data_IF_073597875991
#
_entry.id   IF_073597875991
#
_cell.length_a   1.000
_cell.length_b   1.000
_cell.length_c   1.000
_cell.angle_alpha   90.00
_cell.angle_beta   90.00
_cell.angle_gamma   90.00
#
_symmetry.space_group_name_H-M   'P 1'
#
loop_
_entity.id
_entity.type
_entity.pdbx_description
1 polymer ?
#
# COMPACT_ATOMS: atom_id res chain seq x y z
N UNK A 1 7.22 2.12 15.14
CA UNK A 1 5.79 2.83 15.99
C UNK A 1 5.90 4.25 15.56
N UNK A 2 6.68 5.09 16.08
CA UNK A 2 6.79 6.95 15.92
C UNK A 2 6.58 6.98 14.51
N UNK A 3 7.19 6.19 13.50
CA UNK A 3 7.53 6.58 11.89
C UNK A 3 5.86 6.15 11.23
N UNK A 4 5.12 6.07 12.01
CA UNK A 4 3.76 5.17 11.71
C UNK A 4 2.67 6.28 12.39
N UNK A 5 2.63 7.08 13.24
CA UNK A 5 2.45 8.13 13.41
C UNK A 5 2.72 9.17 13.05
N UNK A 6 4.20 9.69 12.78
CA UNK A 6 4.37 10.95 12.10
C UNK A 6 3.89 10.69 10.15
N UNK A 7 3.69 9.69 10.00
CA UNK A 7 3.40 9.64 8.60
C UNK A 7 2.11 9.68 8.33
N UNK A 8 1.38 9.66 9.05
CA UNK A 8 -0.39 9.75 9.49
C UNK A 8 -0.37 11.13 10.31
N UNK A 9 0.51 11.77 10.54
CA UNK A 9 0.33 13.35 10.58
C UNK A 9 0.39 14.22 9.80
N UNK A 10 1.74 13.97 8.98
CA UNK A 10 1.64 14.23 7.68
C UNK A 10 0.97 14.04 6.43
N UNK A 11 0.17 12.77 6.45
CA UNK A 11 -1.29 12.80 5.57
C UNK A 11 -1.70 13.32 5.80
N UNK A 12 -2.39 13.97 7.10
CA UNK A 12 -3.14 14.49 7.35
C UNK A 12 -3.34 15.92 7.71
N UNK A 13 -2.01 16.40 7.85
CA UNK A 13 -1.35 18.06 7.35
C UNK A 13 -1.39 18.14 5.76
N UNK A 14 -0.93 16.98 4.71
CA UNK A 14 -1.07 17.35 3.29
C UNK A 14 -2.70 17.19 2.89
N UNK A 15 -3.34 16.56 3.69
CA UNK A 15 -4.96 16.42 3.09
C UNK A 15 -5.79 17.79 4.09
N UNK A 16 -5.01 18.66 4.56
CA UNK A 16 -5.84 20.10 5.54
C UNK A 16 -5.53 21.01 4.51
N UNK A 17 -3.99 21.33 4.03
CA UNK A 17 -4.13 22.19 2.85
C UNK A 17 -4.15 22.19 1.78
N UNK A 18 -4.75 20.85 0.99
CA UNK A 18 -5.71 20.49 -0.13
C UNK A 18 -6.65 20.82 0.27
N UNK A 19 -7.40 20.65 1.38
CA UNK A 19 -8.97 20.88 1.94
C UNK A 19 -9.34 22.69 2.08
N UNK A 20 -7.81 23.37 2.23
CA UNK A 20 -7.65 25.02 2.06
C UNK A 20 -7.59 25.84 0.68
N UNK A 21 -6.77 24.99 0.03
CA UNK A 21 -7.02 25.23 -1.23
C UNK A 21 -7.66 25.00 -2.00
N UNK A 22 -8.58 23.86 -1.96
CA UNK A 22 -9.65 23.76 -2.50
C UNK A 22 -11.34 24.31 -2.22
N UNK A 23 -10.80 24.79 -0.94
CA UNK A 23 -11.99 25.78 -0.65
C UNK A 23 -11.91 27.03 -1.45
N UNK A 24 -10.71 27.62 -1.35
CA UNK A 24 -10.23 29.28 -2.26
C UNK A 24 -10.38 29.27 -3.35
N UNK A 25 -10.36 28.10 -4.15
CA UNK A 25 -10.57 27.92 -5.48
C UNK A 25 -12.03 28.21 -5.99
N UNK A 26 -12.89 27.40 -4.77
CA UNK A 26 -14.52 27.71 -4.91
C UNK A 26 -14.84 28.95 -4.76
N UNK A 27 -14.21 29.66 -3.91
CA UNK A 27 -14.38 31.12 -3.26
C UNK A 27 -14.39 31.43 -4.66
N UNK A 28 -12.86 31.82 -5.29
CA UNK A 28 -12.71 32.18 -6.43
C UNK A 28 -13.42 32.23 -7.71
N UNK A 29 -14.00 30.86 -7.87
CA UNK A 29 -14.83 30.34 -8.93
C UNK A 29 -16.50 31.14 -8.37
N UNK A 30 -16.84 31.71 -7.35
CA UNK A 30 -17.92 31.99 -7.00
C UNK A 30 -17.99 33.10 -7.29
N UNK A 31 -16.68 34.30 -7.14
CA UNK A 31 -16.41 35.86 -7.39
C UNK A 31 -16.90 35.60 -8.97
N UNK A 32 -16.16 34.95 -9.58
CA UNK A 32 -16.15 35.03 -11.41
C UNK A 32 -17.57 34.82 -11.46
N UNK A 33 -18.58 33.84 -11.39
CA UNK A 33 -19.45 34.11 -11.64
C UNK A 33 -20.43 35.17 -11.26
N UNK A 34 -20.51 35.53 -10.13
CA UNK A 34 -21.10 36.90 -9.71
C UNK A 34 -20.73 37.85 -10.13
N UNK A 35 -19.35 38.37 -10.56
CA UNK A 35 -19.08 39.36 -11.84
C UNK A 35 -19.47 38.92 -13.06
N UNK A 36 -19.87 37.56 -13.43
CA UNK A 36 -20.28 37.45 -14.65
C UNK A 36 -21.81 37.82 -15.05
N UNK A 37 -22.29 37.71 -13.59
CA UNK A 37 -23.97 38.05 -13.60
C UNK A 37 -23.96 39.63 -13.98
N UNK A 38 -22.76 40.07 -12.55
CA UNK A 38 -23.07 42.07 -12.84
C UNK A 38 -23.41 42.39 -13.82
N UNK A 39 -22.09 41.58 -15.09
CA UNK A 39 -21.80 42.17 -16.14
C UNK A 39 -23.26 41.88 -16.97
N UNK A 40 -23.63 40.92 -16.78
CA UNK A 40 -25.00 40.68 -17.81
C UNK A 40 -26.00 41.91 -17.63
N UNK A 41 -26.12 41.89 -16.34
CA UNK A 41 -27.40 43.02 -16.05
C UNK A 41 -26.99 44.13 -16.68
N UNK A 42 -25.68 44.71 -16.54
CA UNK A 42 -24.63 46.04 -16.80
C UNK A 42 -25.09 46.11 -18.14
N UNK A 43 -25.13 45.18 -19.07
CA UNK A 43 -25.42 44.67 -20.22
C UNK A 43 -26.80 44.65 -21.09
N UNK A 44 -27.85 44.46 -20.05
CA UNK A 44 -29.25 44.51 -19.97
C UNK A 44 -29.71 45.55 -19.72
N UNK A 45 -29.37 46.33 -18.91
CA UNK A 45 -29.72 47.89 -18.42
C UNK A 45 -28.88 48.86 -19.89
N UNK A 46 -27.65 48.64 -20.19
CA UNK A 46 -27.31 49.20 -21.63
C UNK A 46 -28.17 48.70 -22.79
N UNK A 47 -28.84 48.03 -23.15
CA UNK A 47 -29.78 47.15 -24.40
C UNK A 47 -30.52 48.47 -23.69
N UNK A 48 -31.67 48.03 -22.85
CA UNK A 48 -32.63 49.19 -22.44
C UNK A 48 -33.04 50.15 -22.21
N UNK A 49 -31.48 51.10 -22.04
CA UNK A 49 -31.27 52.63 -22.30
C UNK A 49 -30.93 52.85 -23.76
N UNK A 50 -30.40 52.00 -24.54
CA UNK A 50 -30.33 52.22 -26.62
C UNK A 50 -31.83 51.96 -26.66
N UNK A 51 -32.28 50.83 -26.63
CA UNK A 51 -34.00 51.03 -26.95
C UNK A 51 -34.93 52.06 -26.81
N UNK A 52 -34.55 52.73 -25.28
CA UNK A 52 -35.11 54.11 -24.99
C UNK A 52 -35.09 55.08 -25.90
N UNK A 53 -33.37 55.46 -26.23
CA UNK A 53 -32.86 56.04 -26.75
C UNK A 53 -33.70 56.39 -28.52
N UNK A 54 -33.22 54.97 -29.29
CA UNK A 54 -34.14 54.43 -30.24
C UNK A 54 -35.86 55.00 -30.74
N UNK A 55 -36.21 54.82 -29.49
CA UNK A 55 -37.45 55.18 -29.56
C UNK A 55 -37.73 56.82 -29.61
N UNK A 56 -36.97 57.14 -28.53
CA UNK A 56 -36.82 59.14 -28.60
C UNK A 56 -36.62 59.54 -30.09
N UNK A 57 -35.70 59.31 -30.63
CA UNK A 57 -35.07 59.27 -31.81
C UNK A 57 -36.26 59.02 -33.26
N UNK A 58 -37.42 58.01 -32.91
CA UNK A 58 -38.26 57.89 -34.00
C UNK A 58 -39.11 58.78 -33.54
N UNK A 59 -39.93 59.19 -32.39
CA UNK A 59 -40.06 60.28 -31.92
C UNK A 59 -39.75 62.01 -32.32
N UNK A 60 -38.79 62.16 -32.32
CA UNK A 60 -37.90 63.04 -32.93
C UNK A 60 -38.17 63.17 -34.76
N UNK A 61 -37.90 62.15 -35.21
CA UNK A 61 -37.74 62.25 -36.47
C UNK A 61 -39.31 62.22 -37.36
N UNK A 62 -40.26 61.81 -36.23
CA UNK A 62 -41.88 62.19 -36.38
C UNK A 62 -42.15 63.63 -36.08
N UNK A 63 -41.60 63.82 -35.49
CA UNK A 63 -41.61 65.34 -35.11
C UNK A 63 -41.38 66.40 -36.08
N UNK A 64 -40.12 65.94 -36.91
CA UNK A 64 -39.04 66.96 -37.11
C UNK A 64 -40.10 66.62 -38.83
N UNK A 65 -40.81 65.72 -38.92
CA UNK A 65 -41.80 65.32 -40.48
C UNK A 65 -43.00 66.49 -40.02
N UNK A 66 -43.56 66.21 -38.88
CA UNK A 66 -44.92 67.18 -38.44
C UNK A 66 -44.33 68.50 -38.66
N UNK A 67 -43.20 69.20 -38.50
CA UNK A 67 -42.51 70.64 -38.76
C UNK A 67 -42.30 71.11 -40.14
N UNK A 68 -41.59 69.94 -40.68
CA UNK A 68 -41.42 69.40 -42.36
C UNK A 68 -42.81 69.69 -43.20
N UNK A 69 -44.07 69.50 -42.88
CA UNK A 69 -45.04 69.31 -43.28
C UNK A 69 -45.94 70.80 -42.66
N UNK A 70 -45.34 71.44 -41.83
CA UNK A 70 -45.69 73.15 -41.42
C UNK A 70 -45.03 73.98 -41.26
N UNK A 71 -44.75 74.44 -42.48
CA UNK A 71 -44.42 76.07 -43.01
C UNK A 71 -42.94 76.30 -43.00
N UNK A 72 -42.81 76.96 -44.47
CA UNK A 72 -41.77 77.98 -44.94
C UNK A 72 -41.48 78.94 -43.56
N UNK A 73 -40.83 78.28 -42.93
CA UNK A 73 -39.51 79.30 -41.95
C UNK A 73 -38.50 78.67 -41.32
N UNK A 74 -37.79 77.75 -41.59
CA UNK A 74 -36.87 76.37 -41.04
C UNK A 74 -35.09 76.15 -41.64
N UNK A 75 -34.26 77.37 -42.14
CA UNK A 75 -33.59 77.26 -41.74
C UNK A 75 -32.53 76.83 -40.82
N UNK A 76 -32.68 77.81 -39.54
CA UNK A 76 -31.83 77.81 -38.40
C UNK A 76 -31.65 76.33 -37.98
N UNK A 77 -33.00 75.55 -37.32
CA UNK A 77 -33.45 74.31 -37.14
C UNK A 77 -32.66 73.31 -37.48
N UNK A 78 -32.75 73.45 -39.15
CA UNK A 78 -32.14 72.25 -39.66
C UNK A 78 -30.44 72.09 -39.39
N UNK A 79 -29.80 73.26 -39.26
CA UNK A 79 -28.18 73.14 -39.59
C UNK A 79 -27.75 72.73 -37.50
N UNK A 80 -29.10 73.22 -36.91
CA UNK A 80 -28.73 72.71 -35.73
C UNK A 80 -28.89 71.45 -35.18
N UNK A 81 -30.07 70.29 -36.40
CA UNK A 81 -30.08 68.76 -36.19
C UNK A 81 -28.92 68.61 -37.08
N UNK A 82 -28.54 69.03 -38.02
CA UNK A 82 -27.15 68.77 -39.03
C UNK A 82 -25.65 68.28 -37.76
N UNK A 83 -25.56 69.27 -36.85
CA UNK A 83 -24.41 69.70 -36.31
C UNK A 83 -25.18 68.78 -35.06
N UNK A 84 -25.79 68.33 -34.66
CA UNK A 84 -25.88 67.07 -34.00
C UNK A 84 -25.79 65.82 -34.02
N UNK A 85 -26.38 65.72 -34.84
CA UNK A 85 -26.06 64.33 -35.88
C UNK A 85 -24.51 63.99 -36.04
N UNK A 86 -23.84 64.86 -36.86
CA UNK A 86 -22.31 64.95 -36.84
C UNK A 86 -21.69 64.97 -35.62
N UNK A 87 -22.02 65.16 -34.24
CA UNK A 87 -21.55 65.12 -33.21
C UNK A 87 -21.93 63.46 -32.66
N UNK A 88 -23.16 62.93 -32.65
CA UNK A 88 -23.45 61.76 -32.53
C UNK A 88 -22.70 60.81 -33.40
N UNK A 89 -22.38 60.98 -34.93
CA UNK A 89 -21.72 59.90 -35.81
C UNK A 89 -20.32 59.98 -35.10
N UNK A 90 -19.67 61.10 -34.78
CA UNK A 90 -18.51 61.21 -33.94
C UNK A 90 -18.34 60.27 -32.76
N UNK A 91 -19.04 60.42 -31.97
CA UNK A 91 -19.17 59.25 -30.80
C UNK A 91 -19.64 57.99 -30.91
N UNK A 92 -19.96 57.53 -32.22
CA UNK A 92 -20.66 56.51 -32.05
C UNK A 92 -19.01 55.72 -33.34
N UNK A 93 -18.44 55.99 -33.75
CA UNK A 93 -17.79 55.59 -34.15
C UNK A 93 -16.45 55.71 -33.22
N UNK A 94 -16.25 56.27 -31.98
CA UNK A 94 -15.47 56.53 -30.81
C UNK A 94 -15.81 55.33 -30.08
N UNK A 95 -16.74 54.86 -30.13
CA UNK A 95 -17.60 54.18 -28.86
C UNK A 95 -16.93 52.55 -30.16
N UNK A 96 -17.42 52.36 -31.28
CA UNK A 96 -17.25 51.16 -32.35
C UNK A 96 -15.52 50.96 -32.11
N UNK A 97 -14.49 52.00 -32.49
CA UNK A 97 -13.29 51.70 -31.95
C UNK A 97 -12.86 51.28 -30.61
N UNK A 98 -12.85 51.66 -29.40
CA UNK A 98 -13.07 51.83 -27.90
C UNK A 98 -13.48 50.05 -28.10
N UNK A 99 -14.69 49.47 -28.20
CA UNK A 99 -15.66 48.23 -28.62
C UNK A 99 -14.46 46.93 -29.05
N UNK A 100 -14.09 47.62 -30.66
CA UNK A 100 -13.07 46.39 -31.19
C UNK A 100 -11.77 46.67 -30.52
N UNK A 101 -11.18 47.84 -29.79
CA UNK A 101 -9.95 47.12 -29.04
C UNK A 101 -10.44 47.02 -27.63
N UNK A 102 -11.24 46.75 -27.19
CA UNK A 102 -11.75 45.74 -25.53
C UNK A 102 -11.90 44.39 -26.14
N UNK A 103 -12.45 44.29 -27.45
CA UNK A 103 -12.75 42.66 -27.72
C UNK A 103 -11.85 42.25 -28.42
N UNK A 104 -10.21 43.30 -29.37
CA UNK A 104 -8.99 42.29 -29.44
C UNK A 104 -8.20 42.04 -27.89
N UNK A 105 -8.33 42.87 -27.10
CA UNK A 105 -8.08 42.68 -25.72
C UNK A 105 -8.00 41.42 -24.89
N UNK A 106 -9.58 41.39 -25.08
CA UNK A 106 -10.52 40.13 -24.18
C UNK A 106 -10.02 38.82 -25.18
N UNK A 107 -10.36 38.77 -26.27
CA UNK A 107 -9.29 37.46 -27.18
C UNK A 107 -7.80 37.29 -27.01
N UNK A 108 -6.82 38.32 -26.66
CA UNK A 108 -5.07 38.14 -26.06
C UNK A 108 -5.56 37.33 -24.66
N UNK A 109 -5.99 38.40 -23.60
CA UNK A 109 -6.33 37.66 -22.80
C UNK A 109 -6.63 36.27 -22.58
N UNK A 110 -7.81 35.82 -23.23
CA UNK A 110 -8.15 34.30 -23.39
C UNK A 110 -7.27 33.27 -23.64
N UNK A 111 -6.32 33.95 -24.50
CA UNK A 111 -5.34 32.93 -25.54
C UNK A 111 -4.26 32.46 -24.36
N UNK A 112 -4.00 33.57 -23.58
CA UNK A 112 -3.02 33.27 -22.61
C UNK A 112 -3.48 32.72 -21.24
N UNK A 113 -4.86 33.00 -20.80
CA UNK A 113 -5.29 31.94 -19.67
C UNK A 113 -5.57 30.57 -20.16
N UNK A 114 -5.82 30.42 -21.60
CA UNK A 114 -5.93 28.72 -22.18
C UNK A 114 -4.61 28.50 -22.22
N UNK A 115 -3.50 29.36 -22.57
CA UNK A 115 -2.25 28.45 -22.35
C UNK A 115 -1.90 28.08 -21.11
N UNK A 116 -2.29 28.97 -20.31
CA UNK A 116 -1.18 29.08 -19.11
C UNK A 116 -2.28 27.46 -18.70
N UNK A 117 -3.41 27.50 -19.02
CA UNK A 117 -4.24 26.53 -17.99
C UNK A 117 -3.77 24.78 -18.51
N UNK A 118 -3.68 25.33 -20.17
CA UNK A 118 -2.64 23.79 -20.33
C UNK A 118 -1.60 23.33 -20.20
N UNK A 119 -0.72 24.44 -19.64
CA UNK A 119 0.33 23.95 -19.30
C UNK A 119 0.22 23.56 -17.61
N UNK A 120 -0.51 24.21 -16.51
CA UNK A 120 -0.75 23.78 -15.73
C UNK A 120 -1.66 22.35 -15.54
N UNK A 121 -2.69 21.92 -16.25
CA UNK A 121 -2.64 20.86 -16.38
C UNK A 121 -2.14 19.48 -17.13
N UNK A 122 -1.24 20.18 -17.66
CA UNK A 122 0.10 19.15 -18.07
C UNK A 122 1.37 18.92 -16.74
N UNK A 123 1.17 19.77 -16.00
CA UNK A 123 2.24 19.22 -14.68
C UNK A 123 1.44 18.57 -13.77
N UNK A 124 0.04 18.84 -13.60
CA UNK A 124 -0.45 18.51 -12.61
C UNK A 124 -1.16 16.62 -13.33
N UNK A 125 -1.05 16.85 -14.56
CA UNK A 125 -0.97 15.54 -15.39
C UNK A 125 0.45 14.37 -14.59
N UNK A 126 1.53 15.32 -15.11
CA UNK A 126 2.82 14.81 -14.67
C UNK A 126 3.10 13.83 -13.36
N UNK A 127 2.53 15.18 -12.24
CA UNK A 127 2.54 14.99 -10.85
C UNK A 127 1.59 13.62 -10.51
N UNK A 128 0.61 13.34 -11.14
CA UNK A 128 -0.44 12.60 -10.71
C UNK A 128 0.31 11.03 -10.87
N UNK A 129 1.13 11.18 -12.14
CA UNK A 129 1.73 9.86 -12.94
C UNK A 129 3.08 9.50 -11.42
N UNK A 130 3.61 10.59 -10.95
CA UNK A 130 4.74 10.49 -10.04
C UNK A 130 3.85 9.82 -8.63
N UNK A 131 2.78 10.56 -8.44
CA UNK A 131 2.21 10.00 -7.00
C UNK A 131 1.50 8.33 -7.06
N UNK A 132 0.93 8.05 -8.81
CA UNK A 132 0.82 6.77 -9.24
C UNK A 132 2.26 5.92 -8.66
N UNK A 133 3.06 6.19 -9.62
CA UNK A 133 4.59 5.02 -9.21
C UNK A 133 4.90 5.15 -7.64
N UNK A 134 4.74 6.52 -7.10
CA UNK A 134 5.32 5.97 -5.93
C UNK A 134 4.60 5.47 -4.82
N UNK A 135 3.18 5.29 -5.19
CA UNK A 135 2.05 4.60 -4.38
C UNK A 135 2.78 3.01 -4.46
N UNK A 136 2.80 2.58 -5.98
CA UNK A 136 3.04 1.51 -6.29
C UNK A 136 4.15 0.73 -6.05
N UNK A 137 4.96 1.60 -5.76
CA UNK A 137 6.56 1.47 -5.23
C UNK A 137 6.64 1.25 -3.38
N UNK A 138 5.66 1.66 -2.81
CA UNK A 138 5.48 1.45 -1.33
C UNK A 138 4.33 0.50 -1.13
N UNK A 139 3.57 0.26 -2.17
CA UNK A 139 3.19 -1.28 -2.24
C UNK A 139 3.47 -2.33 -2.25
N UNK A 140 4.53 -2.16 -3.33
CA UNK A 140 5.50 -3.21 -3.49
C UNK A 140 6.28 -3.83 -2.25
N UNK A 141 7.03 -2.31 -1.80
CA UNK A 141 7.83 -2.71 -0.36
C UNK A 141 7.26 -3.29 0.55
N UNK A 142 6.13 -2.69 1.03
CA UNK A 142 5.17 -3.10 2.02
C UNK A 142 4.96 -4.69 1.98
N UNK A 143 4.37 -4.86 0.76
CA UNK A 143 4.38 -6.76 0.59
C UNK A 143 6.04 -7.19 1.14
N UNK A 144 6.95 -6.58 0.48
CA UNK A 144 8.34 -7.62 0.85
C UNK A 144 8.72 -7.43 2.39
N UNK A 145 8.21 -6.58 3.01
CA UNK A 145 8.18 -6.23 4.46
C UNK A 145 7.45 -6.71 5.43
N UNK A 146 6.50 -7.17 5.02
CA UNK A 146 5.39 -8.00 5.61
C UNK A 146 5.55 -9.68 5.63
N UNK A 147 5.76 -9.42 3.98
CA UNK A 147 6.56 -10.98 4.24
C UNK A 147 7.68 -11.80 5.08
N UNK A 148 8.53 -10.51 5.23
CA UNK A 148 9.29 -11.00 5.58
C UNK A 148 9.57 -10.89 6.99
N UNK A 149 8.13 -9.49 7.89
CA UNK A 149 7.59 -10.04 9.12
C UNK A 149 6.71 -11.15 9.34
N UNK A 150 6.35 -12.09 8.62
CA UNK A 150 5.41 -13.41 8.57
C UNK A 150 6.33 -14.08 9.03
N UNK A 151 7.59 -14.19 8.36
CA UNK A 151 8.67 -15.28 8.05
C UNK A 151 9.34 -15.75 9.61
N UNK A 152 9.40 -14.07 10.10
CA UNK A 152 10.35 -13.68 11.59
C UNK A 152 9.28 -14.06 13.08
N UNK A 153 7.95 -13.99 12.46
CA UNK A 153 6.84 -14.10 13.41
C UNK A 153 6.87 -15.56 13.80
N UNK A 154 6.58 -16.72 12.35
CA UNK A 154 6.86 -17.84 12.56
C UNK A 154 8.24 -18.42 13.61
N UNK A 155 9.04 -17.86 12.94
CA UNK A 155 10.36 -18.52 13.99
C UNK A 155 10.04 -18.28 15.22
N UNK A 156 10.31 -16.91 15.50
CA UNK A 156 10.11 -16.33 16.57
C UNK A 156 8.39 -17.30 17.57
N UNK A 157 7.79 -17.72 17.17
CA UNK A 157 6.79 -18.35 17.70
C UNK A 157 7.34 -20.08 17.81
N UNK A 158 7.58 -20.32 16.73
CA UNK A 158 8.77 -21.95 16.91
C UNK A 158 9.62 -22.08 17.87
N UNK A 159 10.02 -20.77 18.40
CA UNK A 159 11.17 -20.95 19.60
C UNK A 159 10.71 -20.59 20.72
N UNK A 160 9.47 -19.71 20.70
CA UNK A 160 8.75 -19.94 22.20
C UNK A 160 8.59 -21.34 22.64
N UNK A 161 7.64 -21.70 21.53
CA UNK A 161 7.29 -23.15 22.07
C UNK A 161 8.04 -23.94 22.66
N UNK A 162 9.17 -24.07 21.48
CA UNK A 162 10.33 -25.28 22.18
C UNK A 162 11.06 -24.73 23.45
N UNK A 163 10.98 -23.42 23.74
CA UNK A 163 11.36 -23.00 25.52
C UNK A 163 10.36 -23.74 26.15
N UNK A 164 9.16 -22.99 26.05
CA UNK A 164 8.20 -23.90 26.53
C UNK A 164 8.22 -25.23 27.20
N UNK A 165 7.67 -25.85 26.20
CA UNK A 165 8.62 -27.07 26.09
C UNK A 165 9.55 -27.74 26.73
N UNK A 166 10.42 -27.52 26.96
CA UNK A 166 11.95 -27.34 27.49
C UNK A 166 11.76 -26.82 29.24
N UNK A 167 11.14 -26.39 29.11
CA UNK A 167 10.90 -25.33 30.88
C UNK A 167 9.80 -26.31 31.40
N UNK A 168 8.93 -27.24 30.80
CA UNK A 168 8.18 -27.95 31.50
C UNK A 168 8.81 -29.26 31.49
N UNK A 169 9.39 -29.73 30.75
CA UNK A 169 10.42 -30.84 31.18
C UNK A 169 11.24 -30.76 31.75
N UNK A 170 11.79 -29.88 32.09
CA UNK A 170 12.61 -29.55 33.24
C UNK A 170 12.27 -29.48 34.42
N UNK A 171 11.22 -28.37 34.82
CA UNK A 171 10.42 -28.38 35.74
C UNK A 171 10.02 -29.55 36.82
N UNK A 172 9.65 -30.70 35.23
CA UNK A 172 8.54 -31.94 35.58
C UNK A 172 9.63 -33.20 36.33
N UNK A 173 10.98 -32.93 35.49
CA UNK A 173 12.12 -33.45 36.10
C UNK A 173 12.70 -33.25 37.48
N UNK A 174 12.84 -32.08 37.86
CA UNK A 174 13.67 -31.23 39.24
C UNK A 174 12.35 -31.48 39.95
N UNK A 175 10.96 -31.23 39.78
CA UNK A 175 10.09 -31.07 40.91
C UNK A 175 9.41 -32.47 41.02
N UNK A 176 9.51 -33.36 40.05
CA UNK A 176 9.30 -35.13 40.39
C UNK A 176 9.75 -36.05 40.48
N UNK A 177 11.26 -35.96 40.44
CA UNK A 177 12.32 -36.54 39.75
C UNK A 177 11.58 -38.37 39.25
N UNK A 178 11.27 -38.37 38.60
CA UNK A 178 10.54 -38.82 37.42
C UNK A 178 11.95 -39.18 36.17
N UNK A 179 12.19 -40.80 36.50
CA UNK A 179 13.23 -41.10 35.32
C UNK A 179 12.32 -41.50 34.04
N UNK A 180 11.49 -41.21 33.63
CA UNK A 180 10.90 -41.57 32.64
C UNK A 180 10.57 -39.95 32.01
N UNK A 181 10.71 -38.96 32.70
CA UNK A 181 10.51 -37.55 32.09
C UNK A 181 12.38 -37.39 31.63
N UNK A 182 13.43 -37.62 32.20
CA UNK A 182 14.42 -37.90 31.58
C UNK A 182 14.50 -38.89 30.51
N UNK A 183 13.81 -39.63 30.36
CA UNK A 183 13.80 -40.36 29.47
C UNK A 183 13.37 -39.95 28.17
N UNK A 184 12.53 -38.85 28.36
CA UNK A 184 11.86 -38.14 26.99
C UNK A 184 12.65 -36.83 27.24
N UNK A 185 13.31 -35.89 27.69
CA UNK A 185 14.23 -34.81 27.51
C UNK A 185 15.89 -35.32 26.33
N UNK A 186 15.88 -36.83 27.00
CA UNK A 186 17.62 -37.12 26.49
C UNK A 186 16.55 -37.29 24.99
N UNK A 187 15.45 -38.51 24.92
CA UNK A 187 15.22 -38.56 23.27
C UNK A 187 14.85 -37.20 22.57
N UNK A 188 14.17 -36.43 23.20
CA UNK A 188 14.37 -34.86 22.85
C UNK A 188 15.58 -34.30 22.12
N UNK A 189 16.33 -34.12 23.04
CA UNK A 189 17.62 -34.10 22.79
C UNK A 189 18.59 -34.44 21.57
N UNK A 190 18.30 -36.13 21.47
CA UNK A 190 18.69 -36.67 20.60
C UNK A 190 18.07 -36.51 19.19
N UNK A 191 16.85 -36.54 19.44
CA UNK A 191 16.08 -35.99 17.91
C UNK A 191 16.51 -34.93 17.35
N UNK A 192 16.63 -33.93 18.28
CA UNK A 192 17.14 -32.18 18.06
C UNK A 192 18.34 -32.35 17.22
N UNK A 193 19.05 -33.31 17.49
CA UNK A 193 20.58 -33.04 17.21
C UNK A 193 20.84 -34.53 15.80
N UNK A 194 19.69 -35.16 15.41
CA UNK A 194 19.61 -35.93 14.31
C UNK A 194 19.12 -34.71 13.28
N UNK A 195 18.12 -33.87 13.86
CA UNK A 195 17.73 -32.92 13.01
C UNK A 195 18.32 -31.86 12.35
N UNK A 196 19.37 -31.32 13.19
CA UNK A 196 20.27 -30.43 12.88
C UNK A 196 21.39 -31.20 12.15
N UNK A 197 21.87 -32.75 11.93
CA UNK A 197 22.54 -33.08 11.87
C UNK A 197 22.02 -33.13 9.99
N UNK A 198 21.10 -33.52 10.11
CA UNK A 198 20.38 -33.58 9.00
C UNK A 198 19.93 -32.09 7.96
N UNK A 199 20.07 -31.28 9.07
CA UNK A 199 19.73 -29.67 8.47
C UNK A 199 21.24 -29.28 6.85
N UNK A 200 21.84 -29.78 8.03
CA UNK A 200 23.61 -29.75 7.89
C UNK A 200 23.53 -30.37 6.59
N UNK A 201 23.79 -31.81 6.35
CA UNK A 201 23.60 -32.94 4.99
C UNK A 201 22.91 -31.96 3.89
N UNK A 202 21.31 -31.66 4.42
CA UNK A 202 20.87 -31.15 3.31
C UNK A 202 21.12 -29.31 2.69
N UNK A 203 22.64 -29.03 3.24
CA UNK A 203 22.51 -27.50 2.96
C UNK A 203 21.78 -26.87 3.57
N UNK A 204 21.03 -26.99 4.41
CA UNK A 204 19.76 -25.31 4.79
C UNK A 204 20.95 -24.70 5.45
N UNK A 205 20.40 -23.40 4.62
CA UNK A 205 21.42 -22.19 4.58
C UNK A 205 20.87 -21.34 5.79
N UNK A 206 22.40 -22.00 6.91
CA UNK A 206 22.74 -21.71 8.47
C UNK A 206 23.71 -20.53 8.04
N UNK A 207 23.06 -19.41 9.35
CA UNK A 207 23.57 -18.22 9.28
C UNK A 207 25.13 -18.84 10.42
N UNK A 208 26.63 -18.58 10.27
CA UNK A 208 27.71 -19.41 11.12
C UNK A 208 27.20 -18.40 12.42
N UNK A 209 27.63 -19.50 13.17
CA UNK A 209 27.66 -19.59 14.98
C UNK A 209 25.61 -20.07 15.34
N UNK A 210 25.17 -20.36 14.11
CA UNK A 210 23.79 -20.76 14.55
C UNK A 210 23.80 -21.82 15.35
N UNK A 211 22.90 -21.74 16.74
CA UNK A 211 22.67 -23.35 17.54
C UNK A 211 22.10 -24.37 17.08
N UNK A 212 22.67 -25.25 17.78
CA UNK A 212 21.58 -27.09 17.19
C UNK A 212 19.86 -26.52 16.93
N UNK A 213 19.45 -26.23 17.92
CA UNK A 213 17.98 -25.77 18.26
C UNK A 213 17.25 -25.63 16.90
N UNK A 214 18.01 -24.24 16.57
CA UNK A 214 17.55 -23.79 15.25
C UNK A 214 17.96 -24.18 14.03
N UNK A 215 18.81 -25.39 14.06
CA UNK A 215 18.87 -26.55 12.99
C UNK A 215 18.48 -27.44 12.89
N UNK A 216 17.91 -27.87 14.51
CA UNK A 216 16.71 -28.44 14.41
C UNK A 216 15.03 -27.88 13.88
N UNK A 217 14.80 -26.76 13.79
CA UNK A 217 14.36 -25.92 13.89
C UNK A 217 14.17 -25.58 12.02
N UNK A 218 15.03 -25.56 11.33
CA UNK A 218 15.43 -25.63 10.49
C UNK A 218 15.13 -26.80 9.53
N UNK A 219 15.78 -27.30 9.31
CA UNK A 219 14.78 -29.45 9.05
C UNK A 219 13.38 -29.07 9.20
N UNK A 220 12.99 -28.84 10.26
CA UNK A 220 11.11 -29.12 10.74
C UNK A 220 10.37 -28.36 9.51
N UNK A 221 11.03 -26.85 9.22
CA UNK A 221 10.49 -25.78 8.61
C UNK A 221 10.66 -26.56 7.17
N UNK A 222 12.16 -26.78 6.14
CA UNK A 222 11.83 -27.91 5.34
C UNK A 222 11.00 -28.62 4.98
N UNK A 223 10.92 -29.48 5.81
CA UNK A 223 9.53 -30.03 5.64
C UNK A 223 8.26 -30.10 5.13
N UNK A 224 8.02 -28.55 5.35
CA UNK A 224 6.56 -28.01 5.23
C UNK A 224 5.77 -28.19 6.30
N UNK A 225 4.56 -27.67 6.12
CA UNK A 225 3.90 -28.21 6.76
C UNK A 225 3.02 -29.38 6.94
N UNK A 226 3.28 -30.06 5.91
CA UNK A 226 2.14 -31.50 6.30
C UNK A 226 2.44 -32.26 7.14
N UNK A 227 1.33 -32.95 7.36
CA UNK A 227 1.59 -33.82 8.67
C UNK A 227 1.30 -35.49 8.24
N UNK A 228 1.47 -35.51 6.81
CA UNK A 228 1.31 -37.12 6.17
C UNK A 228 2.50 -37.39 5.99
N UNK A 229 2.68 -38.49 6.68
CA UNK A 229 4.36 -39.03 7.01
C UNK A 229 5.08 -39.25 5.21
N UNK A 230 4.27 -40.04 4.60
CA UNK A 230 4.87 -40.23 2.85
C UNK A 230 4.98 -38.81 2.49
N UNK A 231 4.40 -37.46 2.54
CA UNK A 231 5.10 -36.21 2.02
C UNK A 231 6.39 -35.73 2.62
N UNK A 232 6.24 -35.67 3.81
CA UNK A 232 7.30 -35.66 4.56
C UNK A 232 8.54 -36.29 4.58
N UNK A 233 8.59 -37.48 4.44
CA UNK A 233 9.65 -38.53 3.82
C UNK A 233 9.75 -38.41 2.78
N UNK A 234 9.36 -38.51 1.70
CA UNK A 234 9.68 -37.24 0.08
C UNK A 234 10.17 -36.42 0.14
N UNK A 235 10.19 -35.81 0.91
CA UNK A 235 10.64 -34.49 1.08
C UNK A 235 11.51 -34.22 1.65
N UNK A 236 11.75 -34.94 2.88
CA UNK A 236 13.33 -35.32 3.57
C UNK A 236 14.03 -35.68 2.71
N UNK A 237 14.10 -37.15 1.71
CA UNK A 237 14.27 -37.67 0.65
C UNK A 237 15.26 -36.91 -0.04
N UNK A 238 14.14 -36.16 -0.80
CA UNK A 238 14.84 -34.76 -1.54
C UNK A 238 15.37 -33.94 -1.43
N UNK A 239 15.35 -33.35 -0.20
CA UNK A 239 16.23 -32.15 0.52
C UNK A 239 17.64 -32.52 0.44
N UNK A 240 17.81 -33.91 1.41
CA UNK A 240 18.88 -34.95 1.05
C UNK A 240 19.65 -35.42 -0.15
N UNK A 241 18.97 -35.77 -1.29
CA UNK A 241 19.72 -35.89 -2.35
C UNK A 241 19.49 -34.26 -3.32
N UNK A 242 19.23 -33.88 -2.74
CA UNK A 242 19.72 -32.10 -3.78
C UNK A 242 20.68 -32.26 -3.63
N UNK A 243 21.63 -32.26 -2.79
CA UNK A 243 22.45 -31.87 -2.54
C UNK A 243 23.56 -33.09 -3.51
N UNK A 244 24.99 -32.19 -3.78
CA UNK A 244 26.38 -32.59 -4.47
C UNK A 244 26.98 -33.57 -3.21
N UNK A 245 26.64 -33.15 -1.74
CA UNK A 245 27.06 -34.47 -0.75
C UNK A 245 26.99 -35.65 -0.38
N UNK A 246 28.09 -36.53 -0.55
CA UNK A 246 28.27 -37.81 -0.46
C UNK A 246 27.61 -38.19 0.88
N UNK A 247 26.37 -38.88 1.21
CA UNK A 247 26.04 -38.88 2.57
C UNK A 247 26.72 -40.11 2.94
N UNK A 248 27.24 -40.21 4.76
CA UNK A 248 27.94 -41.11 5.13
C UNK A 248 26.90 -42.19 5.14
N UNK A 249 27.75 -43.48 5.38
CA UNK A 249 26.61 -44.73 5.51
C UNK A 249 25.86 -45.07 6.40
N UNK A 250 26.25 -44.33 7.69
CA UNK A 250 25.41 -44.13 8.98
C UNK A 250 24.15 -43.30 8.55
N UNK A 251 24.40 -42.21 7.85
CA UNK A 251 22.79 -41.48 7.38
C UNK A 251 22.44 -42.45 6.21
N UNK A 252 22.95 -43.10 5.38
CA UNK A 252 22.23 -43.66 4.52
C UNK A 252 21.42 -44.71 5.45
N UNK A 253 22.03 -45.77 6.12
CA UNK A 253 21.10 -46.82 6.51
C UNK A 253 20.32 -45.92 8.04
N UNK A 254 20.31 -44.39 8.23
CA UNK A 254 19.36 -44.01 8.92
C UNK A 254 18.13 -43.92 7.44
N UNK A 255 18.23 -43.52 6.78
CA UNK A 255 17.50 -42.71 5.69
C UNK A 255 16.69 -43.86 5.91
N UNK A 256 17.38 -45.54 5.99
CA UNK A 256 16.41 -46.30 5.61
C UNK A 256 15.74 -46.89 6.62
N UNK A 257 15.80 -46.50 7.48
CA UNK A 257 15.03 -46.74 8.85
C UNK A 257 13.54 -45.96 9.30
N UNK A 258 12.72 -46.69 8.24
CA UNK A 258 11.25 -45.94 8.49
C UNK A 258 10.91 -45.65 10.34
N UNK A 259 11.31 -45.93 11.17
CA UNK A 259 10.91 -45.51 12.41
C UNK A 259 11.75 -44.02 13.08
N UNK A 260 13.18 -44.33 12.52
CA UNK A 260 14.10 -43.65 13.05
C UNK A 260 13.58 -42.44 11.94
N UNK A 261 13.51 -42.48 10.89
CA UNK A 261 12.82 -41.52 9.62
C UNK A 261 11.31 -40.69 10.19
N UNK A 262 10.62 -41.29 10.89
CA UNK A 262 9.44 -41.04 11.07
C UNK A 262 9.58 -39.89 12.37
N UNK A 263 10.08 -40.55 13.34
CA UNK A 263 10.61 -39.44 14.49
C UNK A 263 11.60 -38.27 13.96
N UNK A 264 11.91 -38.31 12.98
CA UNK A 264 12.69 -37.22 12.73
C UNK A 264 12.46 -36.21 11.44
N UNK A 265 11.16 -36.86 11.00
CA UNK A 265 10.24 -36.06 10.32
C UNK A 265 9.04 -35.18 10.63
N UNK A 266 8.59 -35.88 11.63
CA UNK A 266 7.68 -34.66 12.16
C UNK A 266 8.02 -33.77 12.97
N UNK A 267 7.00 -32.62 12.55
CA UNK A 267 7.05 -31.80 13.29
C UNK A 267 7.09 -31.48 14.50
N UNK A 268 5.97 -31.83 15.03
CA UNK A 268 5.34 -32.49 16.84
C UNK A 268 5.87 -33.78 16.72
N UNK A 269 6.95 -34.33 17.68
CA UNK A 269 6.57 -35.79 17.81
C UNK A 269 6.12 -36.17 18.89
N UNK A 270 5.58 -36.96 19.34
CA UNK A 270 4.76 -37.54 20.50
C UNK A 270 5.37 -37.41 21.38
N UNK A 271 6.67 -37.61 21.39
CA UNK A 271 7.91 -36.92 22.35
C UNK A 271 7.58 -35.16 22.86
N UNK A 272 7.65 -35.24 22.00
CA UNK A 272 7.15 -33.05 22.23
C UNK A 272 5.96 -32.99 22.79
N UNK A 273 5.07 -33.69 22.40
CA UNK A 273 3.77 -33.69 22.72
C UNK A 273 2.87 -33.69 24.08
N UNK A 274 3.89 -35.35 24.34
CA UNK A 274 3.84 -35.93 25.90
C UNK A 274 4.53 -34.75 27.02
N UNK A 275 4.97 -33.62 26.56
CA UNK A 275 5.72 -32.62 27.39
C UNK A 275 4.39 -31.88 28.33
N UNK A 276 3.36 -31.78 27.71
CA UNK A 276 1.96 -30.66 27.67
C UNK A 276 0.94 -32.03 28.63
N UNK A 277 1.04 -33.16 28.36
CA UNK A 277 0.20 -34.23 29.21
C UNK A 277 0.80 -34.89 30.32
N UNK A 278 1.84 -34.42 30.39
CA UNK A 278 2.77 -34.91 31.47
C UNK A 278 2.61 -34.00 32.63
N UNK A 279 2.32 -32.54 32.38
CA UNK A 279 2.23 -31.31 33.22
C UNK A 279 0.84 -31.53 33.42
N UNK A 280 0.02 -32.14 33.02
CA UNK A 280 -1.70 -31.97 33.12
C UNK A 280 -2.20 -33.39 33.00
N UNK A 281 -1.91 -34.21 33.36
CA UNK A 281 -2.62 -35.83 33.73
C UNK A 281 -1.73 -36.65 35.04
N UNK A 282 -2.92 -37.03 35.69
CA UNK A 282 -2.59 -38.38 36.64
C UNK A 282 -2.04 -39.35 35.79
N UNK A 283 -1.08 -40.00 36.58
CA UNK A 283 -0.13 -41.24 35.98
C UNK A 283 -1.15 -42.56 35.39
N UNK A 284 -1.19 -42.29 34.29
CA UNK A 284 -1.94 -43.91 33.50
C UNK A 284 -0.86 -44.72 33.11
N UNK A 285 -0.81 -46.13 33.21
CA UNK A 285 0.15 -46.80 33.10
C UNK A 285 0.15 -46.91 31.05
N UNK A 286 1.41 -46.55 30.89
CA UNK A 286 2.57 -46.42 29.61
C UNK A 286 2.60 -48.14 28.74
N UNK A 287 1.67 -48.30 27.77
CA UNK A 287 1.83 -49.36 26.53
C UNK A 287 3.85 -49.57 26.23
N UNK A 288 3.87 -50.22 26.01
CA UNK A 288 5.62 -50.61 26.11
C UNK A 288 6.33 -51.26 24.90
N UNK A 289 6.04 -50.81 23.59
CA UNK A 289 6.46 -51.73 22.86
C UNK A 289 6.87 -51.21 21.59
N UNK A 290 7.19 -49.54 21.65
CA UNK A 290 7.65 -49.02 20.10
C UNK A 290 8.81 -48.00 20.38
N UNK A 291 9.45 -47.58 21.67
CA UNK A 291 10.72 -46.84 21.32
C UNK A 291 11.45 -47.23 21.79
N UNK A 292 12.08 -48.15 21.93
CA UNK A 292 13.39 -49.05 22.14
C UNK A 292 14.23 -49.26 20.80
N UNK A 293 13.35 -49.40 19.97
CA UNK A 293 13.77 -49.94 18.56
C UNK A 293 14.13 -48.37 17.46
N UNK A 294 13.60 -47.81 17.77
CA UNK A 294 13.83 -45.90 17.19
C UNK A 294 15.12 -45.57 18.53
N UNK A 295 15.40 -45.67 19.41
CA UNK A 295 16.35 -45.51 20.37
C UNK A 295 17.91 -46.14 19.51
N UNK A 296 17.67 -47.36 19.09
CA UNK A 296 19.13 -47.64 18.45
C UNK A 296 19.51 -47.15 17.63
N UNK A 297 18.46 -46.81 16.67
CA UNK A 297 18.50 -46.47 15.40
C UNK A 297 19.32 -44.95 15.47
N UNK A 298 18.67 -44.13 16.39
CA UNK A 298 19.30 -42.64 16.93
C UNK A 298 20.60 -42.51 17.65
N UNK A 299 21.29 -43.98 18.20
CA UNK A 299 22.20 -44.02 18.72
C UNK A 299 23.25 -44.67 17.52
N UNK A 300 23.13 -45.49 16.81
CA UNK A 300 23.86 -45.41 15.48
C UNK A 300 24.18 -44.56 14.75
N UNK A 301 23.58 -43.03 14.71
CA UNK A 301 24.36 -41.60 14.16
C UNK A 301 25.15 -41.08 14.71
N UNK A 302 25.28 -41.17 15.91
CA UNK A 302 26.11 -40.71 16.92
C UNK A 302 27.77 -41.67 17.33
N UNK A 303 27.80 -42.79 17.19
CA UNK A 303 28.48 -43.59 17.40
C UNK A 303 29.56 -43.74 16.09
N UNK A 304 29.59 -42.94 15.14
CA UNK A 304 30.56 -42.34 14.08
C UNK A 304 31.64 -41.18 13.99
N UNK A 305 31.29 -40.66 15.16
CA UNK A 305 32.23 -39.38 15.78
C UNK A 305 33.32 -39.64 16.70
N UNK A 306 33.57 -40.53 17.18
CA UNK A 306 34.59 -40.48 18.45
C UNK A 306 35.86 -41.39 17.51
N UNK A 307 36.40 -41.46 16.25
CA UNK A 307 37.15 -41.47 15.57
C UNK A 307 37.63 -40.70 14.93
#
# INVERSE_FOLDING_TARGET
>A
MDAIVQNQQQVSEEMRVWNHDRADDIRQQKMIQQNLKDNQEHLSHLREAHAHNERVWIYSDQQIKMLEDGRQEGGIHIRTLENSLTVEGTWIKQLESSIESSKKQCEVQMKVIHEEAEVKLKDVEAKCKDVEVMHDAGKRQWEVEKKAWEVERSSMTDRIEEVEDMTIATVGWVCGMDTKIIDCILLRHLLDLTQAKLAKLAQLTVPPGTNRATQSILWRHALGTTHVFAECLQTAQRLLNRTDTQLDSATVQFMADAKGMDLAIQKLSAIRETGDLVAHLKPEPFVKKHSYKAFHAIMLLRSVQVF
#
